data_IF_844159491531
#
_entry.id   IF_844159491531
#
_cell.length_a   1.000
_cell.length_b   1.000
_cell.length_c   1.000
_cell.angle_alpha   90.00
_cell.angle_beta   90.00
_cell.angle_gamma   90.00
#
_symmetry.space_group_name_H-M   'P 1'
#
loop_
_entity.id
_entity.type
_entity.pdbx_description
1 polymer ?
#
# COMPACT_ATOMS: atom_id res chain seq x y z
N UNK A 1 22.99 -23.29 38.09
CA UNK A 1 22.16 -21.88 37.87
C UNK A 1 22.29 -21.71 36.73
N UNK A 2 21.53 -22.76 35.18
CA UNK A 2 21.35 -22.16 34.10
C UNK A 2 21.01 -20.74 34.07
N UNK A 3 21.71 -19.91 33.53
CA UNK A 3 20.77 -18.37 33.40
C UNK A 3 19.88 -18.45 31.94
N UNK A 4 18.99 -18.20 32.04
CA UNK A 4 17.90 -17.92 31.21
C UNK A 4 18.60 -17.63 29.85
N UNK A 5 18.49 -17.75 28.52
CA UNK A 5 18.94 -17.17 27.44
C UNK A 5 18.34 -15.97 27.35
N UNK A 6 18.58 -14.74 27.21
CA UNK A 6 18.31 -13.49 27.27
C UNK A 6 17.23 -13.41 26.17
N UNK A 7 16.05 -12.96 26.34
CA UNK A 7 14.92 -12.91 25.79
C UNK A 7 14.96 -11.28 24.39
N UNK A 8 15.36 -12.05 22.95
CA UNK A 8 15.06 -11.49 22.05
C UNK A 8 14.55 -10.47 22.28
N UNK A 9 15.23 -8.98 22.26
CA UNK A 9 13.94 -7.74 22.35
C UNK A 9 13.78 -7.74 20.83
N UNK A 10 11.73 -7.59 20.99
CA UNK A 10 11.33 -7.63 19.85
C UNK A 10 11.64 -6.51 18.77
N UNK A 11 13.01 -6.85 18.06
CA UNK A 11 13.55 -5.36 16.79
C UNK A 11 11.99 -4.37 16.47
N UNK A 12 12.58 -3.54 16.86
CA UNK A 12 11.23 -2.32 16.51
C UNK A 12 11.78 -2.17 14.89
N UNK A 13 11.33 -3.19 13.85
CA UNK A 13 10.72 -3.00 12.72
C UNK A 13 10.28 -1.80 12.34
N UNK A 14 11.45 -0.59 11.55
CA UNK A 14 10.54 0.60 11.09
C UNK A 14 9.37 0.14 9.96
N UNK A 15 8.64 1.34 10.20
CA UNK A 15 7.58 1.29 9.30
C UNK A 15 7.26 2.23 8.30
N UNK A 16 8.64 3.09 8.65
CA UNK A 16 8.84 3.86 7.02
C UNK A 16 9.95 3.22 6.27
N UNK A 17 10.00 3.62 5.20
CA UNK A 17 10.90 2.72 4.20
C UNK A 17 11.61 3.69 3.23
N UNK A 18 13.22 3.49 3.60
CA UNK A 18 13.60 4.14 2.46
C UNK A 18 14.04 4.09 1.04
N UNK A 19 14.66 4.64 0.19
CA UNK A 19 14.86 4.47 -0.88
C UNK A 19 16.08 3.48 -0.78
N UNK A 20 17.20 3.15 -0.57
CA UNK A 20 17.94 1.59 -0.12
C UNK A 20 17.30 0.65 0.90
N UNK A 21 16.47 0.78 1.42
CA UNK A 21 15.14 -0.41 1.60
C UNK A 21 14.31 -0.90 0.43
N UNK A 22 13.98 0.28 -0.25
CA UNK A 22 13.12 0.24 -1.48
C UNK A 22 14.10 -0.68 -2.69
N UNK A 23 15.18 0.10 -2.98
CA UNK A 23 16.27 -0.65 -3.75
C UNK A 23 16.67 -2.00 -3.32
N UNK A 24 17.02 -2.65 -2.17
CA UNK A 24 17.62 -4.06 -1.81
C UNK A 24 15.87 -4.60 -1.78
N UNK A 25 14.88 -4.39 -1.84
CA UNK A 25 13.81 -5.21 -1.71
C UNK A 25 13.30 -5.51 -3.27
N UNK A 26 13.44 -4.69 -4.09
CA UNK A 26 13.44 -4.59 -5.76
C UNK A 26 14.79 -5.62 -6.10
N UNK A 27 15.68 -5.43 -5.64
CA UNK A 27 16.99 -6.42 -5.94
C UNK A 27 16.60 -8.05 -5.42
N UNK A 28 16.66 -8.19 -4.40
CA UNK A 28 15.91 -9.67 -3.38
C UNK A 28 14.79 -10.29 -4.53
N UNK A 29 14.11 -9.44 -4.53
CA UNK A 29 12.58 -9.81 -5.58
C UNK A 29 13.44 -10.17 -6.98
N UNK A 30 13.98 -9.72 -7.75
CA UNK A 30 14.36 -9.97 -8.90
C UNK A 30 15.15 -11.25 -8.43
N UNK A 31 16.18 -11.83 -7.70
CA UNK A 31 16.74 -12.29 -7.38
C UNK A 31 16.41 -13.52 -6.65
N UNK A 32 15.25 -13.63 -5.71
CA UNK A 32 14.79 -15.00 -4.98
C UNK A 32 13.37 -15.26 -6.02
N UNK A 33 12.60 -14.62 -6.88
CA UNK A 33 11.02 -14.30 -6.92
C UNK A 33 10.28 -13.91 -5.75
N UNK A 34 8.92 -12.94 -6.78
CA UNK A 34 8.09 -12.28 -6.21
C UNK A 34 7.14 -13.69 -5.03
N UNK A 35 6.73 -13.35 -3.89
CA UNK A 35 6.41 -14.72 -3.40
C UNK A 35 7.23 -15.03 -1.92
N UNK A 36 8.45 -14.53 -2.23
CA UNK A 36 9.71 -15.78 -1.29
C UNK A 36 10.09 -14.98 -0.52
N UNK A 37 8.83 -14.46 0.56
CA UNK A 37 9.32 -13.22 1.61
C UNK A 37 9.64 -13.35 2.52
N UNK A 38 9.71 -14.58 2.97
CA UNK A 38 10.96 -15.33 4.10
C UNK A 38 11.86 -14.79 4.09
N UNK A 39 12.27 -15.44 2.70
CA UNK A 39 13.82 -15.62 1.83
C UNK A 39 14.16 -14.02 2.08
N UNK A 40 13.86 -13.74 1.52
CA UNK A 40 14.00 -11.90 1.09
C UNK A 40 13.76 -11.28 2.61
N UNK A 41 13.04 -11.93 3.81
CA UNK A 41 13.26 -11.31 4.93
C UNK A 41 14.56 -11.43 5.54
N UNK A 42 15.12 -12.33 5.70
CA UNK A 42 16.47 -12.87 6.20
C UNK A 42 17.97 -11.84 5.65
N UNK A 43 17.62 -11.51 4.57
CA UNK A 43 18.11 -10.24 3.86
C UNK A 43 18.03 -8.57 3.89
N UNK A 44 16.87 -8.96 4.98
CA UNK A 44 16.57 -7.38 5.28
C UNK A 44 16.04 -7.32 6.78
N UNK A 45 17.11 -6.99 7.33
CA UNK A 45 17.11 -7.10 9.18
C UNK A 45 16.30 -6.28 9.62
N UNK A 46 15.95 -5.14 8.99
CA UNK A 46 14.42 -3.87 9.61
C UNK A 46 13.56 -4.01 9.43
N UNK A 47 12.74 -5.37 8.31
CA UNK A 47 11.59 -5.47 7.77
C UNK A 47 11.06 -6.71 7.58
N UNK A 48 10.03 -7.11 8.03
CA UNK A 48 8.96 -8.51 8.20
C UNK A 48 8.77 -8.74 6.92
N UNK A 49 8.38 -9.79 6.30
CA UNK A 49 7.91 -10.82 5.08
C UNK A 49 6.66 -9.76 4.95
N UNK A 50 5.89 -9.67 5.83
CA UNK A 50 4.52 -8.91 5.66
C UNK A 50 4.99 -7.51 5.02
N UNK A 51 5.89 -6.70 5.40
CA UNK A 51 6.06 -5.48 5.72
C UNK A 51 6.65 -5.32 4.04
N UNK A 52 7.62 -6.50 3.89
CA UNK A 52 7.77 -6.12 2.04
C UNK A 52 7.08 -6.91 1.32
N UNK A 53 6.46 -7.61 1.79
CA UNK A 53 4.93 -7.69 0.87
C UNK A 53 4.09 -6.82 0.36
N UNK A 54 3.83 -6.32 1.34
CA UNK A 54 2.89 -5.01 1.09
C UNK A 54 3.82 -3.73 0.45
N UNK A 55 4.61 -3.54 1.00
CA UNK A 55 5.48 -2.21 -0.25
C UNK A 55 5.50 -2.47 -1.11
N UNK A 56 6.13 -4.41 -1.60
CA UNK A 56 6.17 -4.61 -2.89
C UNK A 56 4.80 -4.52 -4.19
N UNK A 57 3.75 -4.89 -3.08
CA UNK A 57 2.36 -4.76 -4.28
C UNK A 57 1.97 -3.62 -4.30
N UNK A 58 2.26 -2.90 -2.99
CA UNK A 58 1.66 -1.28 -2.80
C UNK A 58 2.09 -0.38 -3.73
N UNK A 59 3.56 -0.15 -4.05
CA UNK A 59 4.56 0.75 -4.18
C UNK A 59 5.34 0.36 -5.64
N UNK A 60 5.91 -1.32 -4.70
CA UNK A 60 7.17 -1.33 -5.75
C UNK A 60 7.25 -2.26 -7.10
N UNK A 61 5.93 -3.13 -7.18
CA UNK A 61 5.31 -4.05 -8.34
C UNK A 61 5.49 -3.16 -9.72
N UNK A 62 6.36 -2.82 -10.77
CA UNK A 62 6.41 -2.69 -12.17
C UNK A 62 4.44 -2.86 -12.60
N UNK A 63 4.73 -1.77 -13.05
CA UNK A 63 3.69 -0.84 -13.10
C UNK A 63 2.59 -0.10 -12.22
N UNK A 64 2.92 -0.29 -10.91
CA UNK A 64 2.30 0.62 -9.98
C UNK A 64 2.56 2.36 -10.15
N UNK A 65 1.82 3.16 -10.41
CA UNK A 65 2.03 4.84 -10.28
C UNK A 65 2.30 5.40 -8.79
N UNK A 66 2.89 5.69 -8.45
CA UNK A 66 2.87 6.46 -6.75
C UNK A 66 2.50 7.77 -7.41
N UNK A 67 2.50 9.07 -8.46
CA UNK A 67 2.35 9.93 -9.32
C UNK A 67 1.03 10.36 -8.51
N UNK A 68 0.24 11.72 -8.92
CA UNK A 68 -0.60 12.94 -8.21
C UNK A 68 -1.64 11.54 -9.25
N UNK A 69 -2.72 12.08 -8.85
CA UNK A 69 -4.51 11.21 -9.14
C UNK A 69 -4.66 12.82 -10.31
N UNK A 70 -4.72 11.94 -12.01
CA UNK A 70 -5.53 12.14 -12.96
C UNK A 70 -7.01 12.60 -12.87
N UNK A 71 -7.86 14.00 -13.64
CA UNK A 71 -9.07 13.83 -13.44
C UNK A 71 -9.87 12.58 -14.03
N UNK A 72 -9.13 12.20 -15.27
CA UNK A 72 -10.12 11.07 -15.84
C UNK A 72 -9.67 9.74 -14.72
N UNK A 73 -8.71 9.53 -13.96
CA UNK A 73 -8.71 8.44 -13.22
C UNK A 73 -9.54 8.52 -11.94
N UNK A 74 -9.73 9.64 -11.97
CA UNK A 74 -10.86 10.06 -10.55
C UNK A 74 -12.19 9.91 -10.85
N UNK A 75 -12.97 10.59 -12.38
CA UNK A 75 -13.93 9.75 -12.84
C UNK A 75 -14.20 8.74 -12.70
N UNK A 76 -13.37 7.81 -13.12
CA UNK A 76 -13.36 6.61 -13.03
C UNK A 76 -13.31 5.65 -12.25
N UNK A 77 -12.44 5.95 -11.00
CA UNK A 77 -12.76 5.69 -9.74
C UNK A 77 -14.04 5.94 -9.24
N UNK A 78 -14.68 7.03 -9.22
CA UNK A 78 -16.23 7.48 -8.62
C UNK A 78 -16.68 6.77 -9.35
N UNK A 79 -17.16 6.31 -10.36
CA UNK A 79 -18.07 5.70 -11.22
C UNK A 79 -17.98 4.07 -10.70
N UNK A 80 -16.67 3.72 -10.54
CA UNK A 80 -15.98 2.15 -9.73
C UNK A 80 -16.46 1.87 -8.26
N UNK A 81 -16.68 2.89 -7.43
CA UNK A 81 -16.57 3.13 -6.23
C UNK A 81 -18.54 2.92 -5.94
N UNK A 82 -18.92 3.63 -6.82
CA UNK A 82 -21.06 3.84 -6.90
C UNK A 82 -21.45 2.60 -7.09
N UNK A 83 -20.40 1.60 -8.46
CA UNK A 83 -21.18 0.34 -8.66
C UNK A 83 -20.37 -0.53 -7.70
N UNK A 84 -19.37 -0.69 -6.94
CA UNK A 84 -19.25 -1.90 -6.31
C UNK A 84 -18.94 -1.81 -4.95
N UNK A 85 -18.77 -0.72 -4.29
CA UNK A 85 -18.28 -0.09 -2.82
C UNK A 85 -17.12 -0.40 -2.37
N UNK A 86 -16.82 -0.44 -1.56
CA UNK A 86 -15.25 -0.50 -0.92
C UNK A 86 -14.27 -2.01 -1.32
N UNK A 87 -14.94 -2.25 -2.66
CA UNK A 87 -14.30 -3.15 -3.29
C UNK A 87 -12.76 -2.64 -4.25
N UNK A 88 -11.59 -2.76 -3.24
CA UNK A 88 -10.77 -1.95 -3.42
C UNK A 88 -9.90 -2.73 -4.57
N UNK A 89 -9.89 -3.50 -4.25
CA UNK A 89 -9.06 -5.35 -5.26
C UNK A 89 -9.74 -5.00 -6.65
N UNK A 90 -11.22 -5.43 -6.56
CA UNK A 90 -11.43 -5.42 -8.07
C UNK A 90 -11.17 -3.72 -8.66
N UNK A 91 -11.28 -2.60 -7.79
CA UNK A 91 -11.33 -1.67 -9.01
C UNK A 91 -9.71 -1.41 -9.17
N UNK A 92 -8.68 -1.87 -8.21
CA UNK A 92 -7.46 -1.84 -8.44
C UNK A 92 -7.02 -3.01 -9.92
N UNK A 93 -8.14 -3.84 -10.34
CA UNK A 93 -7.61 -4.63 -11.42
C UNK A 93 -8.77 -3.86 -12.79
N UNK A 94 -9.49 -2.54 -12.27
CA UNK A 94 -9.78 -2.07 -13.85
C UNK A 94 -9.39 -0.75 -13.45
N UNK A 95 -8.80 -0.02 -12.58
CA UNK A 95 -7.83 1.44 -13.09
C UNK A 95 -6.34 0.61 -12.88
N UNK A 96 -5.91 0.51 -14.15
CA UNK A 96 -4.37 0.86 -14.07
C UNK A 96 -3.39 1.41 -13.34
N UNK A 97 -2.11 0.71 -12.92
CA UNK A 97 -1.67 1.13 -11.73
C UNK A 97 -1.90 2.04 -10.80
N UNK A 98 -3.03 2.01 -10.09
CA UNK A 98 -3.32 2.06 -8.76
C UNK A 98 -3.74 1.06 -8.15
N UNK A 99 -2.99 0.98 -7.17
CA UNK A 99 -3.12 -0.20 -6.11
C UNK A 99 -4.72 -0.25 -5.04
N UNK A 100 -4.68 -1.19 -4.74
CA UNK A 100 -6.11 -1.17 -4.07
C UNK A 100 -6.23 -0.07 -2.73
N UNK A 101 -4.30 -0.05 -2.29
CA UNK A 101 -4.23 0.49 -1.37
C UNK A 101 -4.42 2.13 -1.67
N UNK A 102 -3.91 2.68 -2.67
CA UNK A 102 -3.83 3.73 -3.53
C UNK A 102 -5.32 4.34 -2.89
N UNK A 103 -6.54 3.52 -4.13
CA UNK A 103 -7.72 3.17 -3.87
C UNK A 103 -8.19 3.97 -2.44
N UNK A 104 -8.26 2.97 -1.77
CA UNK A 104 -8.65 2.90 -0.22
C UNK A 104 -8.19 4.33 0.29
N UNK A 105 -7.12 4.85 0.05
CA UNK A 105 -6.37 6.24 0.41
C UNK A 105 -7.22 7.40 0.11
N UNK A 106 -7.35 7.36 -1.16
CA UNK A 106 -7.98 8.52 -2.09
C UNK A 106 -9.23 8.42 -2.06
N UNK A 107 -10.07 7.49 -1.66
CA UNK A 107 -11.33 7.21 -1.20
C UNK A 107 -11.90 8.06 0.42
N UNK A 108 -10.58 7.61 1.26
CA UNK A 108 -10.20 7.97 2.90
C UNK A 108 -10.31 9.64 2.54
N UNK A 109 -9.15 9.87 2.11
CA UNK A 109 -9.21 11.50 1.96
C UNK A 109 -10.15 12.28 1.44
N UNK A 110 -10.60 11.60 0.41
CA UNK A 110 -12.08 12.30 0.14
C UNK A 110 -13.14 12.73 1.50
N UNK A 111 -13.26 11.59 1.79
CA UNK A 111 -14.27 11.32 2.75
C UNK A 111 -13.56 11.93 4.27
N UNK A 112 -12.70 12.34 4.45
CA UNK A 112 -12.21 13.31 5.68
C UNK A 112 -12.35 14.71 5.29
N UNK A 113 -12.16 15.13 3.95
CA UNK A 113 -12.58 16.79 3.48
C UNK A 113 -14.15 16.49 3.73
N UNK A 114 -15.15 16.25 3.56
CA UNK A 114 -16.52 16.13 3.41
C UNK A 114 -16.70 16.37 5.09
N UNK A 115 -16.51 15.17 5.71
CA UNK A 115 -16.39 15.55 7.11
C UNK A 115 -15.91 16.76 7.82
N UNK A 116 -14.64 17.50 7.50
CA UNK A 116 -14.59 18.68 7.69
C UNK A 116 -15.49 19.73 7.20
N UNK A 117 -15.58 19.83 6.03
CA UNK A 117 -16.53 21.22 5.47
C UNK A 117 -17.57 21.22 5.57
N UNK A 118 -18.15 19.72 6.39
CA UNK A 118 -19.72 20.02 6.56
C UNK A 118 -20.75 19.94 4.94
N UNK A 119 -20.03 19.29 4.48
CA UNK A 119 -20.71 18.92 3.27
C UNK A 119 -21.83 17.51 3.34
N UNK A 120 -23.10 17.68 2.78
CA UNK A 120 -23.70 16.44 2.90
C UNK A 120 -23.65 15.01 2.18
N UNK A 121 -24.19 14.06 2.53
CA UNK A 121 -23.94 12.69 1.90
C UNK A 121 -24.21 12.70 0.38
N UNK A 122 -25.12 12.86 -0.42
CA UNK A 122 -25.31 13.58 -1.55
C UNK A 122 -24.28 14.27 -2.23
N UNK A 123 -23.19 14.85 -1.58
CA UNK A 123 -22.33 15.66 -2.34
C UNK A 123 -20.81 14.32 -2.23
N UNK A 124 -20.49 13.25 -1.78
CA UNK A 124 -19.57 12.38 -1.66
C UNK A 124 -19.43 12.30 -2.93
N UNK A 125 -20.08 12.13 -4.12
CA UNK A 125 -19.64 11.93 -5.58
C UNK A 125 -19.02 12.71 -6.23
N UNK A 126 -19.45 14.32 -5.52
CA UNK A 126 -18.52 15.57 -6.28
C UNK A 126 -17.62 15.83 -6.06
N UNK A 127 -16.52 15.18 -5.13
CA UNK A 127 -15.22 15.46 -4.39
C UNK A 127 -13.91 14.65 -5.01
N UNK A 128 -13.84 14.22 -6.33
CA UNK A 128 -13.58 13.18 -6.70
C UNK A 128 -12.30 14.16 -8.01
#
# INVERSE_FOLDING_TARGET
AEADPPSLKREFHSTVWTEEEDALARHLVAKHGAGRWVDIAREMPNKRPKQIHARWRDYLRPGIVTGPWQGAELARLAQLHAQMGNDWSSMSDLLEGRSANAIKNRVNAARRLVRKTGFGKSDETHLW
#
